data_IF_362674239462
#
_entry.id   IF_362674239462
#
_cell.length_a   1.000
_cell.length_b   1.000
_cell.length_c   1.000
_cell.angle_alpha   90.00
_cell.angle_beta   90.00
_cell.angle_gamma   90.00
#
_symmetry.space_group_name_H-M   'P 1'
#
loop_
_entity.id
_entity.type
_entity.pdbx_description
1 polymer ?
#
# COMPACT_ATOMS: atom_id res chain seq x y z
N UNK A 1 70.06 -32.76 7.55
CA UNK A 1 68.89 -32.54 8.15
C UNK A 1 67.91 -32.14 7.11
N UNK A 2 66.93 -32.52 6.43
CA UNK A 2 66.24 -31.50 5.76
C UNK A 2 64.79 -31.42 6.62
N UNK A 3 64.44 -29.94 6.73
CA UNK A 3 63.64 -29.45 7.71
C UNK A 3 62.36 -29.34 6.12
N UNK A 4 61.66 -30.08 6.32
CA UNK A 4 60.25 -29.70 5.45
C UNK A 4 59.52 -29.16 6.13
N UNK A 5 59.31 -27.54 5.53
CA UNK A 5 58.36 -26.54 6.15
C UNK A 5 57.12 -27.03 5.49
N UNK A 6 56.22 -27.80 6.21
CA UNK A 6 54.85 -27.63 6.04
C UNK A 6 54.00 -26.89 5.83
N UNK A 7 54.08 -25.39 5.20
CA UNK A 7 53.22 -24.58 5.29
C UNK A 7 52.07 -24.54 4.28
N UNK A 8 50.88 -25.78 5.24
CA UNK A 8 49.68 -25.86 4.72
C UNK A 8 48.56 -24.34 4.93
N UNK A 9 48.47 -23.13 4.06
CA UNK A 9 47.79 -22.58 5.23
C UNK A 9 46.10 -23.07 4.13
N UNK A 10 45.69 -23.67 5.40
CA UNK A 10 44.30 -23.53 5.59
C UNK A 10 43.48 -22.22 4.96
N UNK A 11 42.52 -22.70 3.96
CA UNK A 11 42.24 -21.05 3.31
C UNK A 11 41.00 -20.75 4.42
N UNK A 12 41.08 -19.97 5.03
CA UNK A 12 39.95 -19.35 5.79
C UNK A 12 38.90 -19.41 5.10
N UNK A 13 37.97 -20.32 5.72
CA UNK A 13 36.15 -20.81 5.23
C UNK A 13 35.98 -19.41 5.02
N UNK A 14 35.28 -19.41 3.71
CA UNK A 14 34.10 -18.80 3.49
C UNK A 14 33.43 -18.71 4.41
N UNK A 15 33.10 -18.43 5.41
CA UNK A 15 31.81 -18.58 6.45
C UNK A 15 31.45 -16.89 5.54
N UNK A 16 30.05 -17.03 4.91
CA UNK A 16 29.44 -16.17 4.31
C UNK A 16 28.95 -16.07 5.82
N UNK A 17 28.93 -14.72 6.40
CA UNK A 17 28.07 -14.35 7.49
C UNK A 17 26.59 -14.38 6.84
N UNK A 18 25.74 -15.02 7.59
CA UNK A 18 24.09 -14.82 7.37
C UNK A 18 24.10 -13.39 7.51
N UNK A 19 23.28 -12.28 6.49
CA UNK A 19 23.08 -11.24 6.52
C UNK A 19 22.00 -11.13 6.86
N UNK A 20 21.00 -11.67 6.85
CA UNK A 20 19.67 -11.78 7.83
C UNK A 20 19.85 -12.83 8.76
N UNK A 21 18.83 -12.44 10.00
CA UNK A 21 19.03 -13.21 11.03
C UNK A 21 17.25 -13.71 11.36
N UNK A 22 16.79 -14.84 11.72
CA UNK A 22 15.32 -14.64 11.87
C UNK A 22 14.97 -15.71 13.39
N UNK A 23 14.38 -14.96 14.36
CA UNK A 23 14.30 -15.28 15.87
C UNK A 23 12.90 -15.54 16.34
N UNK A 24 12.55 -15.86 17.00
CA UNK A 24 11.12 -15.81 17.41
C UNK A 24 11.32 -15.58 19.28
N UNK A 25 10.49 -14.69 20.00
CA UNK A 25 10.79 -13.45 20.89
C UNK A 25 9.81 -14.73 21.99
N UNK A 26 10.29 -13.75 22.74
CA UNK A 26 9.75 -14.56 24.50
C UNK A 26 8.13 -14.53 24.13
N UNK A 27 7.31 -13.48 23.60
CA UNK A 27 6.33 -13.28 23.16
C UNK A 27 5.66 -14.03 22.32
N UNK A 28 6.37 -14.60 21.25
CA UNK A 28 5.66 -15.14 20.03
C UNK A 28 5.68 -14.28 18.92
N UNK A 29 6.73 -13.47 18.87
CA UNK A 29 6.48 -12.85 17.98
C UNK A 29 7.51 -13.36 16.59
N UNK A 30 7.93 -13.18 15.73
CA UNK A 30 8.89 -13.72 14.61
C UNK A 30 9.57 -12.52 14.26
N UNK A 31 10.52 -12.58 14.51
CA UNK A 31 11.56 -11.16 14.21
C UNK A 31 12.55 -11.76 13.26
N UNK A 32 12.47 -11.11 11.66
CA UNK A 32 13.45 -11.02 10.80
C UNK A 32 14.01 -9.58 10.83
N UNK A 33 14.92 -9.85 10.74
CA UNK A 33 16.13 -8.57 10.27
C UNK A 33 17.95 -8.68 9.57
N UNK A 34 17.76 -8.00 8.84
CA UNK A 34 19.54 -8.04 8.66
C UNK A 34 19.59 -6.84 7.24
N UNK A 35 20.69 -7.13 6.74
CA UNK A 35 20.88 -6.94 5.36
C UNK A 35 20.43 -8.25 4.82
N UNK A 36 19.62 -8.33 3.40
CA UNK A 36 19.84 -9.75 2.56
C UNK A 36 20.13 -9.43 1.28
N UNK A 37 21.36 -10.74 1.44
CA UNK A 37 22.07 -11.01 0.16
C UNK A 37 21.07 -10.70 -1.03
N UNK A 38 19.96 -11.05 -1.03
CA UNK A 38 18.85 -11.51 -2.33
C UNK A 38 17.41 -11.33 -1.54
N UNK A 39 16.47 -12.19 -2.40
CA UNK A 39 15.15 -12.61 -1.75
C UNK A 39 15.05 -13.25 -0.23
N UNK A 40 14.23 -12.58 0.24
CA UNK A 40 14.18 -13.00 1.71
C UNK A 40 12.17 -13.12 1.55
N UNK A 41 12.16 -14.95 1.76
CA UNK A 41 11.04 -15.41 1.96
C UNK A 41 10.82 -16.12 3.76
N UNK A 42 9.63 -16.41 3.79
CA UNK A 42 9.42 -15.96 5.27
C UNK A 42 7.83 -17.03 5.06
N UNK A 43 8.28 -18.24 5.13
CA UNK A 43 6.66 -19.49 4.81
C UNK A 43 6.12 -20.36 5.80
N UNK A 44 4.89 -19.95 6.49
CA UNK A 44 4.35 -21.06 7.27
C UNK A 44 4.54 -22.45 6.51
N UNK A 45 4.98 -23.54 7.52
CA UNK A 45 5.51 -24.87 7.31
C UNK A 45 4.34 -25.37 8.29
N UNK A 46 3.90 -25.15 9.59
CA UNK A 46 2.67 -25.55 9.61
C UNK A 46 2.14 -24.42 10.85
N UNK A 47 1.30 -25.04 12.22
CA UNK A 47 0.61 -23.98 13.02
C UNK A 47 1.98 -23.49 13.77
N UNK A 48 1.91 -22.34 14.05
CA UNK A 48 3.29 -21.36 14.34
C UNK A 48 4.16 -21.70 13.98
N UNK A 49 4.59 -22.43 13.21
CA UNK A 49 5.89 -22.71 12.59
C UNK A 49 6.78 -22.40 11.53
N UNK A 50 7.77 -21.80 11.55
CA UNK A 50 7.54 -21.00 10.00
C UNK A 50 9.48 -21.20 9.35
N UNK A 51 9.63 -21.02 8.13
CA UNK A 51 10.86 -21.38 7.71
C UNK A 51 11.23 -19.84 6.86
N UNK A 52 12.11 -19.52 7.30
CA UNK A 52 12.71 -17.93 6.57
C UNK A 52 14.28 -18.39 5.54
N UNK A 53 14.26 -17.93 4.39
CA UNK A 53 15.45 -18.31 4.07
C UNK A 53 15.44 -16.75 3.28
N UNK A 54 16.76 -16.53 2.80
CA UNK A 54 17.85 -15.61 2.57
C UNK A 54 18.45 -15.70 0.88
N UNK A 55 18.10 -15.07 -0.52
CA UNK A 55 18.26 -15.83 -1.64
C UNK A 55 18.50 -17.44 -1.74
N UNK A 56 17.49 -18.19 -1.54
CA UNK A 56 17.35 -19.67 -1.17
C UNK A 56 18.05 -20.45 -0.19
N UNK A 57 18.90 -19.67 0.64
CA UNK A 57 19.74 -20.38 1.77
C UNK A 57 18.67 -20.04 2.54
N UNK A 58 18.46 -21.40 3.45
CA UNK A 58 17.72 -20.93 5.12
C UNK A 58 18.57 -20.82 6.16
N UNK A 59 17.91 -20.02 6.25
CA UNK A 59 18.57 -19.05 7.47
C UNK A 59 18.05 -19.91 8.90
N UNK A 60 16.44 -19.93 9.40
CA UNK A 60 16.10 -20.98 10.28
C UNK A 60 14.85 -21.68 9.48
N UNK A 61 14.64 -22.58 10.30
CA UNK A 61 13.58 -23.87 10.09
C UNK A 61 12.53 -23.83 10.90
N UNK A 62 11.43 -24.87 10.47
CA UNK A 62 10.60 -25.03 11.46
C UNK A 62 10.53 -25.61 12.35
N UNK A 63 11.79 -26.18 12.62
CA UNK A 63 12.68 -26.66 13.85
C UNK A 63 13.20 -25.78 15.10
N UNK A 64 13.57 -24.15 14.54
CA UNK A 64 14.30 -23.21 15.24
C UNK A 64 12.53 -22.34 15.59
N UNK A 65 12.01 -21.66 14.43
CA UNK A 65 11.47 -21.06 14.54
C UNK A 65 9.73 -21.32 14.73
N UNK A 66 9.71 -21.60 15.72
CA UNK A 66 8.20 -22.46 16.51
C UNK A 66 7.82 -21.39 17.62
N UNK A 67 6.64 -21.67 17.84
CA UNK A 67 5.81 -20.88 18.59
C UNK A 67 5.50 -19.41 18.31
N UNK A 68 5.30 -19.06 17.01
CA UNK A 68 4.91 -17.60 16.38
C UNK A 68 3.76 -18.02 16.80
N UNK A 69 3.18 -17.00 17.77
CA UNK A 69 1.27 -16.69 18.07
C UNK A 69 1.02 -14.77 18.48
N UNK A 70 1.93 -14.25 17.97
CA UNK A 70 1.92 -12.97 18.01
C UNK A 70 2.12 -11.87 16.81
N UNK A 71 3.16 -11.41 16.24
CA UNK A 71 3.68 -10.70 15.59
C UNK A 71 4.44 -11.57 14.79
N UNK A 72 4.96 -10.90 13.02
CA UNK A 72 5.78 -11.05 12.32
C UNK A 72 6.14 -9.63 12.39
N UNK A 73 7.99 -9.40 12.70
CA UNK A 73 8.25 -8.19 12.29
C UNK A 73 9.62 -8.63 11.79
N UNK A 74 9.50 -7.83 10.84
CA UNK A 74 10.70 -7.38 9.43
C UNK A 74 11.41 -6.18 9.43
N UNK A 75 12.61 -6.17 9.62
CA UNK A 75 13.18 -4.81 9.63
C UNK A 75 14.64 -5.18 8.88
N UNK A 76 14.51 -5.05 7.33
CA UNK A 76 15.47 -5.43 6.29
C UNK A 76 15.52 -4.32 5.87
N UNK A 77 16.42 -3.51 6.55
CA UNK A 77 17.17 -2.15 5.59
C UNK A 77 18.49 -1.85 6.78
N UNK A 78 19.23 -2.40 7.07
CA UNK A 78 20.81 -2.58 7.21
C UNK A 78 21.62 -1.93 6.90
N UNK A 79 21.76 -2.26 5.39
CA UNK A 79 22.48 -1.06 4.50
C UNK A 79 21.74 0.16 3.83
N UNK A 80 21.47 1.55 4.29
CA UNK A 80 21.08 2.67 3.49
C UNK A 80 21.05 2.29 2.17
N UNK A 81 19.48 2.15 1.19
CA UNK A 81 18.99 2.32 -0.03
C UNK A 81 19.65 1.18 -1.04
N UNK A 82 19.71 -0.01 -0.16
CA UNK A 82 19.94 -1.78 -0.60
C UNK A 82 18.06 -2.04 -1.20
N UNK A 83 17.57 -2.38 -2.54
CA UNK A 83 17.08 -2.88 -2.78
C UNK A 83 16.24 -4.07 -1.98
N UNK A 84 15.39 -4.41 -1.42
CA UNK A 84 14.90 -5.21 -0.51
C UNK A 84 14.01 -5.73 -0.70
N UNK A 85 13.54 -7.57 -1.39
CA UNK A 85 12.73 -8.16 -2.12
C UNK A 85 12.39 -9.21 -0.73
N UNK A 86 10.80 -8.91 -0.24
CA UNK A 86 10.58 -10.22 0.62
C UNK A 86 9.38 -10.44 0.75
N UNK A 87 9.02 -11.90 0.61
CA UNK A 87 7.58 -11.64 0.70
C UNK A 87 7.02 -13.26 2.16
N UNK A 88 6.23 -12.86 2.27
CA UNK A 88 5.23 -13.24 3.48
C UNK A 88 4.35 -14.34 2.98
N UNK A 89 4.13 -15.70 3.32
CA UNK A 89 3.42 -16.72 3.33
C UNK A 89 2.90 -17.16 4.31
N UNK A 90 1.47 -17.39 5.04
CA UNK A 90 1.07 -17.33 6.40
C UNK A 90 0.30 -18.32 6.12
N UNK A 91 0.08 -19.01 4.96
CA UNK A 91 -1.09 -20.34 4.62
C UNK A 91 -2.00 -19.84 5.49
N UNK A 92 -2.27 -21.05 6.17
CA UNK A 92 -3.73 -21.13 7.75
C UNK A 92 -3.16 -20.37 8.43
N UNK A 93 -1.87 -20.09 9.19
CA UNK A 93 -1.57 -18.89 10.44
C UNK A 93 -2.05 -17.88 10.68
N UNK A 94 -2.42 -17.86 12.04
CA UNK A 94 -2.92 -16.51 12.37
C UNK A 94 -1.91 -16.12 13.06
N UNK A 95 -1.38 -14.60 12.88
CA UNK A 95 -0.86 -13.73 13.47
C UNK A 95 -1.49 -12.22 13.91
N UNK A 96 -1.14 -11.68 14.86
CA UNK A 96 -2.12 -10.51 15.41
C UNK A 96 -1.47 -9.21 14.41
N UNK A 97 -0.21 -8.81 14.01
CA UNK A 97 0.14 -8.26 12.72
C UNK A 97 1.43 -8.60 12.47
N UNK A 98 1.61 -8.28 11.52
CA UNK A 98 2.74 -7.62 10.02
C UNK A 98 3.50 -6.87 9.66
N UNK A 99 4.29 -6.52 10.68
CA UNK A 99 5.29 -5.33 9.97
C UNK A 99 6.25 -5.48 9.44
N UNK A 100 6.01 -4.89 7.97
CA UNK A 100 6.98 -4.44 7.25
C UNK A 100 7.84 -3.46 7.06
N UNK A 101 9.42 -3.13 7.66
CA UNK A 101 10.35 -1.87 7.55
C UNK A 101 10.95 -2.25 6.60
N UNK A 102 11.55 -1.91 5.07
CA UNK A 102 12.02 -1.98 3.79
C UNK A 102 13.50 -1.27 3.62
N UNK A 103 12.96 0.00 4.63
CA UNK A 103 14.00 1.14 3.98
C UNK A 103 14.21 1.62 3.06
N UNK A 104 15.18 2.54 2.58
CA UNK A 104 15.71 3.23 0.87
C UNK A 104 16.18 1.88 0.10
N UNK A 105 15.42 2.22 -0.82
CA UNK A 105 15.94 1.47 -1.86
C UNK A 105 14.84 1.18 -2.69
N UNK A 106 14.97 0.09 -3.59
CA UNK A 106 13.49 -0.14 -4.51
C UNK A 106 13.05 -1.64 -4.11
N UNK A 107 12.34 -1.15 -3.29
CA UNK A 107 11.57 -2.44 -2.52
C UNK A 107 10.35 -3.08 -3.13
N UNK A 108 10.41 -4.72 -2.53
CA UNK A 108 9.37 -5.15 -3.02
C UNK A 108 8.51 -6.15 -1.91
N UNK A 109 7.44 -5.64 -1.63
CA UNK A 109 7.00 -6.34 -0.37
C UNK A 109 5.66 -7.30 -0.63
N UNK A 110 5.19 -8.47 -0.53
CA UNK A 110 4.74 -9.63 -1.06
C UNK A 110 3.54 -10.52 0.42
N UNK A 111 2.62 -9.89 0.36
CA UNK A 111 1.87 -10.91 1.64
C UNK A 111 0.72 -11.71 0.88
N UNK A 112 0.38 -13.51 1.82
CA UNK A 112 -0.33 -14.04 1.42
C UNK A 112 -0.77 -15.06 2.44
N UNK A 113 -2.30 -15.18 2.26
CA UNK A 113 -2.23 -16.10 3.93
C UNK A 113 -3.68 -15.78 3.85
N UNK A 114 -4.62 -15.84 5.40
CA UNK A 114 -5.71 -15.19 5.42
C UNK A 114 -6.35 -15.33 6.40
N UNK A 115 -5.59 -15.25 7.95
CA UNK A 115 -5.44 -14.14 8.91
C UNK A 115 -4.33 -13.14 10.03
N UNK A 116 -4.78 -11.98 9.69
CA UNK A 116 -3.75 -11.20 10.50
C UNK A 116 -5.00 -10.10 10.46
N UNK A 117 -4.70 -9.72 11.94
CA UNK A 117 -5.46 -8.59 12.44
C UNK A 117 -4.75 -7.09 11.70
N UNK A 118 -3.51 -6.66 12.20
CA UNK A 118 -3.00 -6.00 11.52
C UNK A 118 -1.71 -5.88 10.73
N UNK A 119 -1.30 -4.79 8.84
CA UNK A 119 -0.14 -5.29 8.25
C UNK A 119 0.13 -3.16 8.05
N UNK A 120 1.27 -3.20 8.69
CA UNK A 120 2.12 -2.17 8.31
C UNK A 120 2.93 -1.99 7.95
N UNK A 121 3.07 -1.06 6.52
CA UNK A 121 4.36 -1.51 5.08
C UNK A 121 4.54 -0.11 5.62
N UNK A 122 5.52 -0.14 5.71
CA UNK A 122 6.68 1.38 5.42
C UNK A 122 8.10 1.35 4.77
N UNK A 123 8.13 1.75 3.59
CA UNK A 123 8.97 2.19 2.78
C UNK A 123 10.02 3.57 3.10
N UNK A 124 11.01 4.18 2.40
CA UNK A 124 11.64 4.95 2.07
C UNK A 124 12.10 5.44 1.27
N UNK A 125 13.19 6.35 0.59
CA UNK A 125 13.33 6.39 -0.64
C UNK A 125 13.37 5.36 -1.82
N UNK A 126 13.03 5.72 -2.56
CA UNK A 126 13.15 4.34 -3.67
C UNK A 126 11.64 4.37 -4.59
N UNK A 127 11.49 2.88 -5.40
CA UNK A 127 10.27 2.68 -5.77
C UNK A 127 9.90 1.68 -5.52
N UNK A 128 9.02 1.55 -4.49
CA UNK A 128 8.42 0.52 -3.86
C UNK A 128 7.09 -0.46 -4.61
N UNK A 129 7.19 -1.54 -4.52
CA UNK A 129 6.85 -2.82 -4.95
C UNK A 129 5.50 -3.20 -3.61
N UNK A 130 4.48 -3.02 -3.60
CA UNK A 130 3.78 -3.66 -2.79
C UNK A 130 2.46 -4.56 -3.15
N UNK A 131 2.04 -5.83 -2.31
CA UNK A 131 0.76 -6.22 -3.24
C UNK A 131 0.62 -7.51 -1.46
N UNK A 132 -0.58 -7.01 -1.50
CA UNK A 132 -1.40 -7.46 -0.74
C UNK A 132 -2.71 -8.39 -1.12
N UNK A 133 -2.70 -10.33 -1.34
CA UNK A 133 -3.42 -10.67 -1.47
C UNK A 133 -3.45 -11.61 -0.31
N UNK A 134 -4.04 -11.41 1.08
CA UNK A 134 -3.95 -11.83 2.05
C UNK A 134 -5.70 -11.54 2.57
N UNK A 135 -6.15 -12.26 3.50
CA UNK A 135 -7.44 -11.83 4.47
C UNK A 135 -6.36 -11.05 5.45
N UNK A 136 -7.24 -9.75 5.83
CA UNK A 136 -6.48 -8.99 7.21
C UNK A 136 -7.72 -8.23 7.78
N UNK A 137 -8.61 -8.76 8.67
CA UNK A 137 -9.55 -8.61 9.37
C UNK A 137 -9.75 -7.32 9.93
N UNK A 138 -8.29 -6.64 10.13
CA UNK A 138 -8.00 -5.07 11.18
C UNK A 138 -7.78 -4.27 9.85
N UNK A 139 -6.61 -3.53 9.78
CA UNK A 139 -6.45 -2.31 8.77
C UNK A 139 -5.08 -2.76 8.32
N UNK A 140 -4.95 -2.33 7.14
CA UNK A 140 -3.45 -2.44 6.46
C UNK A 140 -3.55 -1.02 6.39
N UNK A 141 -1.89 -0.65 6.78
CA UNK A 141 -1.67 0.88 6.80
C UNK A 141 -0.71 0.79 5.77
N UNK A 142 -0.05 1.47 4.52
CA UNK A 142 0.83 1.24 3.30
C UNK A 142 1.53 2.88 3.66
N UNK A 143 2.27 2.82 4.46
CA UNK A 143 3.34 4.38 3.85
C UNK A 143 4.30 3.62 3.01
N UNK A 144 4.74 4.66 1.95
CA UNK A 144 5.16 3.82 1.15
C UNK A 144 6.93 4.71 0.96
N UNK A 145 6.31 6.40 0.78
CA UNK A 145 7.31 6.86 1.00
C UNK A 145 7.97 7.68 -0.49
N UNK A 146 8.97 8.14 -0.54
CA UNK A 146 9.14 8.88 -1.74
C UNK A 146 10.03 7.72 -2.76
N UNK A 147 9.72 8.54 -4.06
CA UNK A 147 9.99 7.26 -5.28
C UNK A 147 8.57 6.82 -6.06
N UNK A 148 8.48 6.13 -7.27
CA UNK A 148 7.36 6.21 -8.21
C UNK A 148 6.86 4.75 -7.89
N UNK A 149 5.58 4.19 -6.46
CA UNK A 149 5.41 3.30 -6.04
C UNK A 149 4.43 2.75 -6.48
N UNK A 150 4.12 1.25 -6.83
CA UNK A 150 3.21 0.72 -6.99
C UNK A 150 2.51 -0.25 -5.56
N UNK A 151 1.11 0.01 -5.68
CA UNK A 151 0.53 -1.17 -4.78
C UNK A 151 -0.64 -1.99 -5.52
N UNK A 152 -0.38 -3.23 -5.17
CA UNK A 152 -2.12 -3.87 -5.74
C UNK A 152 -2.58 -4.69 -4.54
N UNK A 153 -3.53 -4.62 -4.41
CA UNK A 153 -4.66 -5.42 -3.27
C UNK A 153 -5.50 -6.21 -4.37
N UNK A 154 -5.50 -7.24 -4.35
CA UNK A 154 -6.63 -8.40 -4.60
C UNK A 154 -7.21 -9.16 -3.22
N UNK A 155 -6.39 -9.06 -1.99
CA UNK A 155 -6.84 -9.61 -1.04
C UNK A 155 -8.73 -8.72 -0.30
N UNK A 156 -9.21 -9.86 1.13
CA UNK A 156 -9.48 -9.37 1.95
C UNK A 156 -9.36 -7.97 2.79
N UNK A 157 -9.42 -7.10 3.29
CA UNK A 157 -9.10 -6.12 4.23
C UNK A 157 -10.00 -5.01 5.01
N UNK A 158 -10.08 -5.41 6.16
CA UNK A 158 -11.26 -4.65 7.24
C UNK A 158 -11.05 -3.17 6.89
N UNK A 159 -9.77 -2.62 6.70
CA UNK A 159 -9.78 -0.95 6.42
C UNK A 159 -8.43 -0.69 5.95
N UNK A 160 -8.00 -0.07 4.60
CA UNK A 160 -7.30 0.38 4.16
C UNK A 160 -6.57 1.76 3.97
N UNK A 161 -5.69 1.86 3.97
CA UNK A 161 -5.04 2.99 4.37
C UNK A 161 -3.68 3.25 3.00
N UNK A 162 -3.15 4.06 2.30
CA UNK A 162 -2.09 4.36 1.51
C UNK A 162 -1.98 5.46 1.62
N UNK A 163 -0.62 5.63 1.77
CA UNK A 163 0.31 7.26 1.44
C UNK A 163 1.13 6.82 0.86
N UNK A 164 1.37 7.84 -0.13
CA UNK A 164 2.66 8.08 -0.96
C UNK A 164 3.24 9.07 0.11
N UNK A 165 4.50 10.00 -1.17
CA UNK A 165 5.36 11.07 -1.03
C UNK A 165 5.47 11.26 -2.23
N UNK A 166 6.53 12.08 -3.30
CA UNK A 166 6.63 12.40 -3.81
C UNK A 166 7.24 11.48 -5.19
N UNK A 167 6.36 11.57 -5.91
CA UNK A 167 6.79 10.67 -6.98
C UNK A 167 5.47 9.92 -7.97
N UNK A 168 5.65 9.60 -8.89
CA UNK A 168 4.10 8.94 -9.33
C UNK A 168 3.87 7.66 -9.35
N UNK A 169 2.88 7.64 -7.84
CA UNK A 169 2.32 6.31 -7.21
C UNK A 169 1.30 5.31 -8.62
N UNK A 170 1.26 4.08 -8.57
CA UNK A 170 -0.04 3.51 -8.67
C UNK A 170 -0.82 2.54 -7.88
N UNK A 171 -2.38 2.56 -7.75
CA UNK A 171 -3.06 2.00 -6.68
C UNK A 171 -3.77 1.13 -7.92
N UNK A 172 -3.86 -0.12 -7.17
CA UNK A 172 -5.03 -1.14 -7.88
C UNK A 172 -5.20 -1.55 -6.57
N UNK A 173 -6.70 -1.42 -7.02
CA UNK A 173 -7.71 -1.92 -6.22
C UNK A 173 -8.75 -3.39 -6.73
N UNK A 174 -8.03 -4.71 -7.31
CA UNK A 174 -8.28 -5.60 -7.93
C UNK A 174 -10.27 -5.87 -8.01
N UNK A 175 -10.60 -6.58 -8.81
CA UNK A 175 -11.81 -6.76 -9.12
C UNK A 175 -11.88 -8.00 -7.77
N UNK A 176 -11.55 -8.51 -7.40
CA UNK A 176 -11.41 -9.61 -6.47
C UNK A 176 -11.25 -9.42 -4.76
N UNK A 177 -10.82 -7.94 -5.01
CA UNK A 177 -10.28 -7.43 -3.50
C UNK A 177 -12.05 -7.01 -2.94
N UNK A 178 -11.99 -7.29 -1.35
CA UNK A 178 -12.81 -6.59 -0.10
C UNK A 178 -12.25 -5.94 0.73
N UNK A 179 -12.86 -4.75 0.77
CA UNK A 179 -12.53 -3.28 1.79
C UNK A 179 -13.65 -3.64 2.43
N UNK A 180 -14.16 -3.81 3.66
CA UNK A 180 -15.08 -4.20 4.66
C UNK A 180 -15.36 -2.61 5.29
N UNK A 181 -14.56 -2.02 5.49
CA UNK A 181 -15.02 -0.61 5.98
C UNK A 181 -14.68 0.58 4.72
N UNK A 182 -13.72 1.14 5.57
CA UNK A 182 -13.18 2.40 4.53
C UNK A 182 -11.84 2.36 3.62
N UNK A 183 -11.70 2.91 2.20
CA UNK A 183 -10.56 3.03 1.82
C UNK A 183 -9.90 4.36 1.79
N UNK A 184 -9.00 4.76 2.45
CA UNK A 184 -8.25 6.36 2.21
C UNK A 184 -6.94 5.71 1.69
N UNK A 185 -6.68 6.64 0.69
CA UNK A 185 -5.78 7.28 -0.20
C UNK A 185 -5.12 8.77 -0.11
N UNK A 186 -3.96 8.81 0.01
CA UNK A 186 -3.29 10.00 -0.24
C UNK A 186 -1.77 9.85 -0.77
N UNK A 187 -2.04 10.29 -1.90
CA UNK A 187 -0.70 9.46 -2.81
C UNK A 187 0.33 11.07 -2.75
N UNK A 188 0.25 11.98 -2.15
CA UNK A 188 1.28 13.10 -2.56
C UNK A 188 1.53 13.72 -3.58
N UNK A 189 2.51 14.40 -4.04
CA UNK A 189 2.72 14.63 -4.84
C UNK A 189 3.66 14.21 -6.41
N UNK A 190 3.08 14.28 -7.47
CA UNK A 190 3.13 13.55 -8.58
C UNK A 190 2.20 12.71 -9.43
N UNK A 191 2.32 12.79 -10.96
CA UNK A 191 1.24 12.05 -11.08
C UNK A 191 0.72 10.39 -11.20
N UNK A 192 -0.49 10.34 -10.05
CA UNK A 192 -0.33 8.98 -9.86
C UNK A 192 -1.88 8.74 -10.35
N UNK A 193 -1.72 7.63 -10.74
CA UNK A 193 -2.50 6.69 -10.97
C UNK A 193 -3.86 6.02 -9.67
N UNK A 194 -4.80 5.55 -9.88
CA UNK A 194 -5.84 5.02 -9.52
C UNK A 194 -6.86 4.21 -9.91
N UNK A 195 -6.46 3.00 -9.97
CA UNK A 195 -7.80 1.75 -10.26
C UNK A 195 -8.11 1.46 -9.21
N UNK A 196 -9.80 1.19 -8.81
CA UNK A 196 -10.94 0.82 -7.96
C UNK A 196 -11.60 0.13 -8.84
N UNK A 197 -11.70 -1.65 -8.94
CA UNK A 197 -12.37 -2.48 -9.33
C UNK A 197 -13.10 -3.12 -8.15
N UNK A 198 -12.51 -3.68 -7.21
CA UNK A 198 -13.36 -4.19 -6.16
C UNK A 198 -14.30 -3.76 -5.04
N UNK A 199 -14.82 -4.34 -4.27
CA UNK A 199 -15.80 -3.99 -3.55
C UNK A 199 -15.51 -2.96 -2.02
N UNK A 200 -15.93 -1.90 -1.52
CA UNK A 200 -15.56 -1.48 -0.58
C UNK A 200 -16.98 -0.92 0.07
N UNK A 201 -17.17 -1.44 0.94
CA UNK A 201 -18.40 -1.33 1.79
C UNK A 201 -18.12 -0.41 2.77
N UNK A 202 -17.31 0.56 2.72
CA UNK A 202 -17.37 1.85 3.39
C UNK A 202 -17.17 2.94 2.69
N UNK A 203 -16.53 4.25 2.78
CA UNK A 203 -15.96 5.11 1.88
C UNK A 203 -14.91 5.60 1.41
N UNK A 204 -15.13 5.59 0.11
CA UNK A 204 -14.01 6.03 -0.71
C UNK A 204 -12.90 7.40 -0.30
N UNK A 205 -11.77 7.69 0.25
CA UNK A 205 -11.21 9.32 0.22
C UNK A 205 -9.91 9.25 -0.61
N UNK A 206 -10.00 9.69 -1.52
CA UNK A 206 -9.00 10.24 -2.65
C UNK A 206 -8.37 11.26 -2.56
N UNK A 207 -7.09 11.93 -2.12
CA UNK A 207 -6.54 12.90 -2.06
C UNK A 207 -4.97 12.94 -2.47
N UNK A 208 -4.96 13.68 -4.24
CA UNK A 208 -3.59 13.22 -4.41
C UNK A 208 -3.10 14.57 -5.23
N UNK A 209 -2.96 15.62 -4.17
CA UNK A 209 -2.64 16.73 -4.05
C UNK A 209 -1.72 17.37 -5.60
N UNK A 210 -0.58 17.41 -5.47
CA UNK A 210 0.23 18.24 -6.77
C UNK A 210 0.52 16.80 -8.18
N UNK A 211 -0.18 17.63 -9.09
CA UNK A 211 0.59 16.38 -10.22
C UNK A 211 -0.57 16.03 -10.86
N UNK A 212 -0.58 15.67 -12.07
CA UNK A 212 -1.58 15.18 -12.87
C UNK A 212 -2.23 13.45 -12.44
N UNK A 213 -3.27 13.97 -11.55
CA UNK A 213 -3.79 12.65 -11.21
C UNK A 213 -4.78 11.97 -12.01
N UNK A 214 -4.61 10.35 -12.04
CA UNK A 214 -5.74 9.56 -13.03
C UNK A 214 -6.99 8.50 -11.87
N UNK A 215 -7.50 9.00 -11.78
CA UNK A 215 -8.82 8.21 -10.94
C UNK A 215 -10.01 7.52 -11.52
N UNK A 216 -9.94 6.00 -11.95
CA UNK A 216 -10.94 4.58 -12.13
C UNK A 216 -11.52 4.39 -11.43
N UNK A 217 -13.19 4.62 -11.32
CA UNK A 217 -14.04 3.95 -10.87
C UNK A 217 -14.41 2.90 -11.57
N UNK A 218 -13.91 1.10 -11.78
CA UNK A 218 -14.27 0.51 -13.08
C UNK A 218 -15.70 -0.56 -12.68
N UNK A 219 -16.18 -0.45 -14.00
CA UNK A 219 -17.70 -0.96 -13.98
C UNK A 219 -17.88 -2.50 -12.72
N UNK A 220 -16.94 -3.11 -12.28
CA UNK A 220 -17.26 -3.48 -11.43
C UNK A 220 -17.02 -3.51 -9.67
N UNK A 221 -16.86 -2.43 -10.19
CA UNK A 221 -16.45 -1.74 -8.61
C UNK A 221 -17.96 -1.68 -7.37
N UNK A 222 -18.38 -2.07 -6.53
CA UNK A 222 -19.03 -1.16 -5.52
C UNK A 222 -18.77 -0.72 -4.43
N UNK A 223 -19.42 0.45 -4.41
CA UNK A 223 -18.37 1.38 -3.21
C UNK A 223 -20.19 1.68 -2.54
N UNK A 224 -20.17 1.01 -1.40
CA UNK A 224 -21.51 1.11 -0.27
C UNK A 224 -22.00 2.35 0.45
N UNK A 225 -21.07 3.39 0.15
CA UNK A 225 -21.27 4.54 0.55
C UNK A 225 -20.64 5.75 -0.69
N UNK A 226 -20.00 7.27 0.33
CA UNK A 226 -19.48 8.24 -0.28
C UNK A 226 -18.36 7.44 -0.91
N UNK A 227 -18.19 8.27 -2.32
CA UNK A 227 -16.45 8.74 -2.83
C UNK A 227 -16.02 10.00 -2.48
N UNK A 228 -15.52 10.49 -2.02
CA UNK A 228 -14.91 11.86 -1.79
C UNK A 228 -13.37 11.90 -3.06
N UNK A 229 -13.47 12.53 -3.43
CA UNK A 229 -12.20 12.86 -4.48
C UNK A 229 -11.88 14.03 -4.03
N UNK A 230 -10.38 14.51 -4.06
CA UNK A 230 -9.64 15.49 -3.84
C UNK A 230 -8.51 15.64 -4.92
N UNK A 231 -8.83 15.55 -5.99
CA UNK A 231 -7.85 15.76 -7.44
C UNK A 231 -6.21 16.49 -7.35
N UNK A 232 -6.84 18.36 -6.53
CA UNK A 232 -5.31 18.86 -6.56
C UNK A 232 -4.89 19.40 -7.40
N UNK A 233 -3.89 19.96 -7.43
CA UNK A 233 -3.63 20.83 -8.89
C UNK A 233 -3.24 20.02 -9.55
N UNK A 234 -2.74 20.39 -11.16
CA UNK A 234 -2.80 19.46 -12.31
C UNK A 234 -3.25 19.26 -13.13
N UNK A 235 -3.40 18.62 -14.60
CA UNK A 235 -4.45 18.29 -15.57
C UNK A 235 -5.34 16.97 -15.02
N UNK A 236 -6.35 16.73 -13.79
CA UNK A 236 -6.53 15.92 -13.49
C UNK A 236 -8.04 15.10 -14.44
N UNK A 237 -7.86 13.96 -13.98
CA UNK A 237 -9.29 13.32 -14.27
C UNK A 237 -9.82 11.93 -13.67
N UNK A 238 -11.15 12.09 -13.32
CA UNK A 238 -12.06 11.29 -12.54
C UNK A 238 -12.52 10.37 -13.55
N UNK A 239 -13.01 8.93 -13.74
CA UNK A 239 -14.00 8.31 -14.46
C UNK A 239 -14.64 7.37 -13.49
N UNK A 240 -16.11 7.29 -13.70
CA UNK A 240 -16.56 6.31 -12.91
C UNK A 240 -17.37 5.43 -13.43
N UNK A 241 -17.65 4.30 -13.51
CA UNK A 241 -18.07 3.46 -14.47
C UNK A 241 -18.91 2.23 -13.49
N UNK A 242 -18.81 2.08 -12.32
CA UNK A 242 -19.27 0.92 -11.46
C UNK A 242 -20.66 2.16 -10.50
N UNK A 243 -20.85 1.53 -9.43
CA UNK A 243 -21.56 1.49 -8.44
C UNK A 243 -21.25 1.90 -6.83
N UNK A 244 -21.72 3.53 -6.67
CA UNK A 244 -21.72 3.97 -5.64
C UNK A 244 -23.36 4.24 -5.04
N UNK A 245 -23.36 3.71 -3.85
CA UNK A 245 -24.52 3.92 -3.42
C UNK A 245 -25.09 5.24 -2.45
N UNK A 246 -23.93 5.76 -2.27
CA UNK A 246 -23.88 7.35 -1.42
C UNK A 246 -23.54 8.38 -2.93
N UNK A 247 -23.00 9.64 -2.08
CA UNK A 247 -22.72 10.44 -2.93
C UNK A 247 -20.96 10.56 -3.42
N UNK A 248 -21.42 10.76 -4.72
CA UNK A 248 -20.16 10.86 -5.55
C UNK A 248 -19.97 12.73 -5.20
N UNK A 249 -18.58 12.98 -4.96
CA UNK A 249 -18.01 14.27 -4.56
C UNK A 249 -16.55 14.25 -5.18
N UNK A 250 -16.51 15.11 -6.16
CA UNK A 250 -15.47 15.49 -6.50
C UNK A 250 -15.02 16.86 -6.82
N UNK A 251 -13.94 17.47 -5.86
CA UNK A 251 -13.17 18.83 -5.79
C UNK A 251 -11.90 18.34 -7.02
N UNK A 252 -11.20 20.05 -7.37
CA UNK A 252 -9.99 20.00 -7.58
C UNK A 252 -9.59 21.74 -7.92
N UNK A 253 -8.34 21.96 -8.10
CA UNK A 253 -7.56 23.12 -8.15
C UNK A 253 -7.99 23.82 -9.21
N UNK A 254 -8.07 23.15 -10.50
CA UNK A 254 -7.97 23.63 -11.88
C UNK A 254 -9.81 23.17 -12.06
N UNK A 255 -10.29 24.25 -13.33
CA UNK A 255 -11.39 23.98 -13.92
C UNK A 255 -11.40 23.23 -15.06
N UNK A 256 -10.20 23.17 -15.57
CA UNK A 256 -10.33 22.01 -16.60
C UNK A 256 -10.52 20.78 -16.41
N UNK A 257 -10.04 20.28 -15.30
CA UNK A 257 -10.21 18.47 -14.66
C UNK A 257 -11.27 17.70 -15.53
N UNK A 258 -11.33 16.69 -15.67
CA UNK A 258 -12.43 16.28 -16.42
C UNK A 258 -13.21 15.29 -15.57
N UNK A 259 -14.30 14.87 -15.15
CA UNK A 259 -14.80 14.03 -14.36
C UNK A 259 -15.64 13.76 -15.81
N UNK A 260 -15.86 12.20 -15.83
CA UNK A 260 -16.57 11.34 -16.62
C UNK A 260 -17.28 10.63 -15.80
N UNK A 261 -19.14 10.88 -15.93
CA UNK A 261 -19.16 9.30 -15.11
C UNK A 261 -20.13 8.82 -16.88
N UNK A 262 -19.95 7.27 -16.50
CA UNK A 262 -20.55 6.53 -17.70
C UNK A 262 -21.97 6.04 -17.79
N UNK A 263 -22.65 5.75 -19.09
CA UNK A 263 -24.29 5.62 -18.37
C UNK A 263 -24.81 4.49 -17.84
N UNK A 264 -24.01 3.53 -17.56
CA UNK A 264 -23.85 2.61 -16.79
C UNK A 264 -23.84 2.76 -15.22
N UNK A 265 -22.87 3.90 -15.47
CA UNK A 265 -22.59 4.17 -13.75
C UNK A 265 -23.70 4.46 -12.93
N UNK A 266 -23.56 3.52 -11.43
CA UNK A 266 -25.06 3.93 -10.38
C UNK A 266 -24.43 5.05 -9.31
N UNK A 267 -25.09 6.12 -8.95
CA UNK A 267 -24.88 6.99 -7.92
C UNK A 267 -26.27 7.06 -7.09
N UNK A 268 -26.14 6.20 -5.88
CA UNK A 268 -27.61 6.47 -5.58
C UNK A 268 -27.64 7.84 -4.85
N UNK A 269 -26.75 7.99 -4.55
CA UNK A 269 -26.55 9.86 -4.00
C UNK A 269 -26.85 11.09 -4.62
N UNK A 270 -26.19 12.18 -4.12
CA UNK A 270 -25.68 13.16 -4.86
C UNK A 270 -24.60 13.32 -5.74
N UNK A 271 -24.24 13.55 -6.80
CA UNK A 271 -23.28 14.39 -7.40
C UNK A 271 -22.91 15.60 -7.14
N UNK A 272 -21.59 15.77 -6.96
CA UNK A 272 -21.03 17.69 -6.27
C UNK A 272 -20.03 17.51 -6.93
N UNK A 273 -19.64 18.24 -7.92
CA UNK A 273 -18.41 18.66 -8.82
C UNK A 273 -18.00 20.33 -8.31
N UNK A 274 -17.18 20.50 -7.57
CA UNK A 274 -16.65 21.38 -7.31
C UNK A 274 -15.13 21.81 -8.54
N UNK A 275 -15.36 21.30 -9.84
CA UNK A 275 -13.76 21.44 -10.60
C UNK A 275 -13.51 22.87 -10.14
N UNK A 276 -12.41 23.36 -10.04
CA UNK A 276 -11.86 24.65 -9.79
C UNK A 276 -11.94 24.97 -8.16
N UNK A 277 -12.60 24.68 -8.12
CA UNK A 277 -12.98 25.01 -6.18
C UNK A 277 -12.47 24.40 -5.13
N UNK A 278 -11.42 23.72 -5.23
CA UNK A 278 -10.39 23.69 -4.12
C UNK A 278 -9.86 25.18 -3.88
N UNK A 279 -10.20 25.52 -2.45
CA UNK A 279 -9.23 26.15 -2.34
C UNK A 279 -7.96 25.72 -1.17
N UNK A 280 -6.99 25.91 -2.09
CA UNK A 280 -5.93 26.14 -1.86
C UNK A 280 -6.13 26.22 -0.17
N UNK A 281 -5.38 26.04 0.94
CA UNK A 281 -6.20 26.44 1.95
C UNK A 281 -4.51 26.64 2.46
N UNK A 282 -4.29 28.09 1.95
CA UNK A 282 -2.92 29.30 1.84
C UNK A 282 -1.92 28.47 2.85
N UNK A 283 -1.17 27.78 2.63
CA UNK A 283 -0.34 26.58 3.31
C UNK A 283 0.97 27.43 3.43
N UNK A 284 1.32 28.62 3.74
CA UNK A 284 2.37 29.05 4.14
C UNK A 284 2.89 28.20 5.27
N UNK A 285 3.95 27.88 4.78
CA UNK A 285 5.06 27.38 6.07
C UNK A 285 5.16 27.83 6.78
N UNK A 286 4.47 27.44 8.31
CA UNK A 286 3.99 27.79 9.08
C UNK A 286 3.59 26.49 10.65
N UNK A 287 4.74 25.80 11.44
CA UNK A 287 4.19 25.08 12.27
C UNK A 287 2.63 25.02 13.22
N UNK A 288 1.80 23.89 13.45
CA UNK A 288 1.02 23.86 14.44
C UNK A 288 -0.44 24.05 14.46
N UNK A 289 -1.33 23.38 14.75
CA UNK A 289 -2.59 23.64 15.31
C UNK A 289 -3.70 22.56 14.72
N UNK A 290 -4.01 21.73 15.07
CA UNK A 290 -5.66 21.20 14.83
C UNK A 290 -6.65 22.28 14.43
N UNK A 291 -7.53 21.76 13.48
CA UNK A 291 -8.69 22.52 12.97
C UNK A 291 -9.23 22.07 11.82
N UNK A 292 -10.08 20.84 11.79
CA UNK A 292 -10.85 20.67 10.81
C UNK A 292 -11.99 21.60 10.72
N UNK A 293 -12.00 22.48 9.51
CA UNK A 293 -13.23 23.16 9.02
C UNK A 293 -13.91 22.79 8.03
N UNK A 294 -15.49 23.29 8.72
CA UNK A 294 -16.46 22.88 8.58
C UNK A 294 -16.67 23.05 6.84
N UNK A 295 -17.28 22.70 5.97
CA UNK A 295 -18.19 23.07 4.48
C UNK A 295 -19.16 24.39 4.72
N UNK A 296 -18.80 25.59 4.27
CA UNK A 296 -19.53 26.81 3.93
C UNK A 296 -19.89 26.23 2.70
N UNK A 297 -21.83 26.13 2.56
CA UNK A 297 -22.23 25.79 1.45
C UNK A 297 -23.06 27.31 1.09
N UNK A 298 -22.28 28.03 0.11
CA UNK A 298 -22.64 29.33 -0.88
C UNK A 298 -22.36 29.17 -2.18
N UNK A 299 -23.90 28.58 -3.08
CA UNK A 299 -23.85 29.69 -4.16
C UNK A 299 -23.25 29.32 -5.93
N UNK A 300 -23.38 27.95 -6.21
CA UNK A 300 -24.00 28.47 -7.57
C UNK A 300 -22.97 28.15 -8.78
N UNK A 301 -22.62 26.75 -9.51
CA UNK A 301 -22.36 27.15 -10.81
C UNK A 301 -23.62 25.58 -11.21
N UNK A 302 -24.18 25.76 -12.63
CA UNK A 302 -24.44 24.59 -13.14
C UNK A 302 -23.88 24.73 -14.65
N UNK A 303 -23.30 23.16 -14.18
CA UNK A 303 -22.98 22.65 -14.80
C UNK A 303 -23.28 21.88 -16.46
N UNK A 304 -23.27 22.44 -17.39
CA UNK A 304 -23.84 22.38 -18.92
C UNK A 304 -23.72 20.54 -18.85
N UNK A 305 -25.11 19.87 -19.39
CA UNK A 305 -25.03 18.71 -19.46
C UNK A 305 -25.05 18.45 -21.14
N UNK A 306 -24.04 17.62 -21.53
CA UNK A 306 -25.07 17.38 -23.34
C UNK A 306 -24.96 16.11 -23.37
N UNK A 307 -26.56 16.35 -23.67
CA UNK A 307 -27.04 14.64 -23.49
C UNK A 307 -26.83 14.66 -25.36
N UNK A 308 -25.57 14.04 -25.62
CA UNK A 308 -26.06 12.81 -26.69
C UNK A 308 -27.27 12.67 -27.85
N UNK A 309 -27.59 13.06 -28.95
CA UNK A 309 -28.98 12.99 -29.52
C UNK A 309 -28.77 11.68 -30.35
N UNK A 310 -29.98 10.51 -29.41
CA UNK A 310 -29.94 9.32 -30.89
C UNK A 310 -30.93 9.31 -31.86
N UNK A 311 -30.49 8.96 -32.98
CA UNK A 311 -30.91 8.55 -34.18
C UNK A 311 -31.98 7.41 -34.23
#
# INVERSE_FOLDING_TARGET
MSIRRLTTFETLENRRALAVTATVSAGGDLIVSGDADGAVEIVAVSEGAYRVTDNGVVIADADVLTGVTDDIRINIDKTAGADDSVTVNLDSNVVDAVYARLGDGDNTFQLTGTAIDDVSYRGGEGDDFVTLDATIDGSASLQLGDGDNVVEISGAIGRLTIRGGDGDDQVTIDAAAEIERNLKLTLGDGDNSTTIAGTIDGSVLYDGRDGDDLVAIAETAIIANDVVARLGDGDNSLTHDGQIDGDLSVVSANEDDTVTVAETAIIGGATNLGLGEQQELLGGCGHGGGGFGVFGVDGRAMGFFYRGFRR
#
